data_IF_522001300399
#
_entry.id   IF_522001300399
#
_cell.length_a   1.000
_cell.length_b   1.000
_cell.length_c   1.000
_cell.angle_alpha   90.00
_cell.angle_beta   90.00
_cell.angle_gamma   90.00
#
_symmetry.space_group_name_H-M   'P 1'
#
loop_
_entity.id
_entity.type
_entity.pdbx_description
1 polymer ?
#
# COMPACT_ATOMS: atom_id res chain seq x y z
N UNK A 1 11.68 -43.95 -27.24
CA UNK A 1 12.14 -42.28 -26.98
C UNK A 1 10.59 -42.03 -26.50
N UNK A 2 11.38 -41.31 -25.22
CA UNK A 2 10.20 -40.83 -24.55
C UNK A 2 10.61 -39.24 -24.45
N UNK A 3 9.53 -38.61 -25.12
CA UNK A 3 9.56 -37.25 -25.19
C UNK A 3 8.90 -36.55 -23.78
N UNK A 4 9.70 -36.11 -22.58
CA UNK A 4 9.58 -35.56 -21.87
C UNK A 4 9.13 -34.03 -21.62
N UNK A 5 7.45 -33.86 -21.81
CA UNK A 5 7.09 -32.49 -21.55
C UNK A 5 7.68 -31.75 -20.45
N UNK A 6 9.06 -30.99 -20.76
CA UNK A 6 8.82 -29.98 -19.27
C UNK A 6 7.93 -29.18 -19.41
N UNK A 7 6.71 -29.75 -18.57
CA UNK A 7 5.47 -28.54 -17.60
C UNK A 7 6.02 -27.16 -17.28
N UNK A 8 5.80 -26.29 -18.37
CA UNK A 8 6.22 -24.95 -17.66
C UNK A 8 4.92 -25.08 -16.07
N UNK A 9 6.21 -24.98 -14.85
CA UNK A 9 5.53 -24.70 -13.64
C UNK A 9 4.87 -23.23 -13.72
N UNK A 10 3.93 -22.65 -14.25
CA UNK A 10 2.92 -21.73 -13.80
C UNK A 10 3.10 -21.50 -12.40
N UNK A 11 4.05 -20.80 -11.55
CA UNK A 11 4.26 -19.88 -10.52
C UNK A 11 3.04 -19.02 -10.35
N UNK A 12 2.08 -19.69 -9.34
CA UNK A 12 0.94 -19.51 -9.13
C UNK A 12 0.92 -17.95 -8.55
N UNK A 13 0.55 -16.98 -8.83
CA UNK A 13 0.72 -15.73 -8.42
C UNK A 13 0.42 -15.45 -6.54
N UNK A 14 0.86 -14.77 -5.71
CA UNK A 14 0.42 -14.44 -4.60
C UNK A 14 -1.03 -13.68 -4.80
N UNK A 15 -1.92 -14.09 -3.87
CA UNK A 15 -2.86 -13.19 -3.95
C UNK A 15 -3.20 -13.13 -2.17
N UNK A 16 -3.66 -11.57 -1.51
CA UNK A 16 -3.36 -11.53 0.09
C UNK A 16 -4.34 -10.34 -0.12
N UNK A 17 -4.81 -10.48 0.82
CA UNK A 17 -5.85 -9.22 1.37
C UNK A 17 -5.68 -8.92 2.94
N UNK A 18 -5.67 -7.69 3.52
CA UNK A 18 -5.97 -7.20 4.66
C UNK A 18 -6.95 -6.42 4.79
N UNK A 19 -7.61 -6.40 6.69
CA UNK A 19 -8.46 -5.75 6.88
C UNK A 19 -8.64 -5.27 8.23
N UNK A 20 -8.81 -3.50 8.28
CA UNK A 20 -8.62 -3.24 9.40
C UNK A 20 -9.88 -2.01 9.90
N UNK A 21 -10.62 -1.93 11.03
CA UNK A 21 -11.82 -1.53 11.40
C UNK A 21 -11.73 0.17 11.90
N UNK A 22 -12.09 1.05 11.25
CA UNK A 22 -12.05 2.28 11.94
C UNK A 22 -13.72 2.28 12.14
N UNK A 23 -13.14 2.83 13.45
CA UNK A 23 -15.41 2.91 14.46
C UNK A 23 -15.42 4.04 14.51
N UNK A 24 -14.73 5.19 14.98
CA UNK A 24 -14.73 6.21 15.47
C UNK A 24 -15.23 7.55 13.68
N UNK A 25 -14.73 7.02 12.49
CA UNK A 25 -14.59 7.95 11.67
C UNK A 25 -16.13 7.16 10.27
N UNK A 26 -16.06 8.14 9.37
CA UNK A 26 -17.01 7.36 8.37
C UNK A 26 -16.02 7.33 7.47
N UNK A 27 -16.49 6.53 6.32
CA UNK A 27 -15.64 6.54 5.09
C UNK A 27 -15.36 7.52 4.25
N UNK A 28 -16.50 8.94 4.40
CA UNK A 28 -16.31 10.35 4.18
C UNK A 28 -14.84 10.65 4.35
N UNK A 29 -14.78 10.78 6.24
CA UNK A 29 -13.83 11.77 6.92
C UNK A 29 -12.17 10.37 6.52
N UNK A 30 -12.69 9.46 5.99
CA UNK A 30 -11.04 8.60 5.59
C UNK A 30 -10.43 8.77 4.37
N UNK A 31 -11.27 8.79 3.61
CA UNK A 31 -10.89 8.76 2.25
C UNK A 31 -10.01 9.81 1.60
N UNK A 32 -9.92 11.10 2.28
CA UNK A 32 -9.17 12.04 2.00
C UNK A 32 -7.48 11.75 2.17
N UNK A 33 -7.31 10.78 3.67
CA UNK A 33 -6.30 10.60 3.89
C UNK A 33 -5.39 9.25 2.67
N UNK A 34 -5.97 8.41 1.79
CA UNK A 34 -6.15 7.18 0.91
C UNK A 34 -5.67 8.01 -0.08
N UNK A 35 -6.54 8.62 -0.85
CA UNK A 35 -6.24 9.35 -2.15
C UNK A 35 -5.36 10.39 -2.25
N UNK A 36 -4.74 10.95 -0.81
CA UNK A 36 -3.59 11.35 -0.59
C UNK A 36 -1.96 10.92 -1.17
N UNK A 37 -2.21 10.50 -2.16
CA UNK A 37 -1.57 9.05 -2.94
C UNK A 37 0.24 9.48 -2.60
N UNK A 38 0.43 10.62 -2.35
CA UNK A 38 2.16 11.10 -2.50
C UNK A 38 2.21 11.29 -1.11
N UNK A 39 1.50 11.48 -0.48
CA UNK A 39 2.10 11.56 1.27
C UNK A 39 1.42 10.52 1.93
N UNK A 40 1.78 9.39 1.47
CA UNK A 40 1.08 7.92 2.28
C UNK A 40 2.65 8.11 3.49
N UNK A 41 3.62 8.24 3.51
CA UNK A 41 4.15 8.67 4.32
C UNK A 41 3.48 8.48 6.11
N UNK A 42 2.96 9.74 5.87
CA UNK A 42 2.18 10.34 6.92
C UNK A 42 1.47 8.88 7.79
N UNK A 43 0.66 8.23 7.22
CA UNK A 43 -0.01 6.81 7.31
C UNK A 43 1.07 5.68 7.69
N UNK A 44 2.19 5.44 6.68
CA UNK A 44 2.95 4.10 7.23
C UNK A 44 4.60 4.09 7.91
N UNK A 45 5.31 3.58 7.73
CA UNK A 45 6.78 3.55 8.55
C UNK A 45 7.54 3.46 7.04
N UNK A 46 7.83 4.84 6.41
CA UNK A 46 8.41 5.78 4.97
C UNK A 46 8.97 6.60 5.59
N UNK A 47 10.18 6.66 5.43
CA UNK A 47 11.32 8.11 5.61
C UNK A 47 11.12 9.35 4.47
N UNK A 48 10.86 8.74 3.03
CA UNK A 48 10.62 9.84 1.72
C UNK A 48 9.66 8.82 1.54
N UNK A 49 8.89 9.87 0.76
CA UNK A 49 7.66 9.67 0.02
C UNK A 49 7.43 10.74 -0.95
N UNK A 50 8.23 10.97 -2.14
CA UNK A 50 7.94 11.90 -3.19
C UNK A 50 7.26 11.74 -4.90
N UNK A 51 6.56 12.98 -4.92
CA UNK A 51 5.81 12.64 -6.34
C UNK A 51 6.97 12.78 -7.52
N UNK A 52 7.29 12.06 -8.53
CA UNK A 52 7.91 11.66 -9.71
C UNK A 52 7.57 11.86 -10.80
N UNK A 53 6.62 11.93 -11.20
CA UNK A 53 5.47 12.80 -12.28
C UNK A 53 4.16 12.31 -12.27
N UNK A 54 3.21 12.56 -13.18
CA UNK A 54 2.26 12.64 -12.99
C UNK A 54 1.46 14.01 -12.62
N UNK A 55 -0.07 13.68 -12.30
CA UNK A 55 -1.14 14.67 -11.94
C UNK A 55 -1.43 14.03 -10.85
N UNK A 56 -1.84 15.15 -9.53
CA UNK A 56 -2.60 14.51 -8.47
C UNK A 56 -4.21 13.87 -8.57
N UNK A 57 -4.32 12.96 -8.06
CA UNK A 57 -5.65 12.29 -8.52
C UNK A 57 -6.21 11.84 -9.80
N UNK A 58 -5.10 11.63 -10.26
CA UNK A 58 -5.43 11.35 -11.83
C UNK A 58 -4.65 9.73 -11.69
N UNK A 59 -4.70 8.79 -12.79
CA UNK A 59 -3.80 7.89 -12.98
C UNK A 59 -2.86 8.45 -13.75
N UNK A 60 -1.93 7.47 -13.20
CA UNK A 60 -0.10 7.75 -14.27
C UNK A 60 0.65 8.45 -12.86
N UNK A 61 -0.09 8.93 -12.30
CA UNK A 61 0.47 9.79 -11.06
C UNK A 61 1.69 8.51 -10.39
N UNK A 62 2.65 8.64 -10.47
CA UNK A 62 4.00 8.18 -9.56
C UNK A 62 4.53 8.72 -8.48
N UNK A 63 4.71 7.94 -7.14
CA UNK A 63 5.73 8.16 -6.17
C UNK A 63 6.67 7.45 -6.11
N UNK A 64 7.90 7.78 -6.02
CA UNK A 64 9.35 7.17 -5.27
C UNK A 64 8.92 7.05 -3.66
N UNK A 65 9.16 6.15 -2.68
CA UNK A 65 8.93 5.73 -1.63
C UNK A 65 10.23 4.84 -1.25
N UNK A 66 10.56 5.30 -0.32
CA UNK A 66 12.16 4.69 0.56
C UNK A 66 11.80 4.48 1.93
N UNK A 67 12.56 3.88 3.02
CA UNK A 67 13.04 3.54 4.58
C UNK A 67 14.59 3.09 4.31
N UNK A 68 15.48 4.61 5.44
CA UNK A 68 16.00 4.82 5.42
C UNK A 68 17.32 3.76 6.66
N UNK A 69 18.45 3.41 6.82
CA UNK A 69 19.00 3.26 7.70
C UNK A 69 20.18 4.54 8.22
N UNK A 70 20.59 4.58 9.15
CA UNK A 70 21.54 5.26 9.55
C UNK A 70 22.49 4.11 10.52
N UNK A 71 23.95 4.53 10.46
CA UNK A 71 24.84 3.18 11.25
C UNK A 71 24.81 3.99 12.12
N UNK A 72 26.15 3.31 12.95
CA UNK A 72 25.94 3.47 14.65
C UNK A 72 26.47 4.63 14.98
N UNK A 73 27.51 5.14 14.28
CA UNK A 73 28.30 6.42 14.38
C UNK A 73 27.54 7.51 14.66
N UNK A 74 27.97 8.93 15.55
CA UNK A 74 26.83 9.92 15.38
C UNK A 74 26.97 10.55 13.95
N UNK A 75 28.07 10.36 13.51
CA UNK A 75 28.34 10.86 12.02
C UNK A 75 27.97 10.07 10.90
N UNK A 76 27.62 9.26 11.03
CA UNK A 76 27.04 8.07 9.99
C UNK A 76 26.39 9.00 9.18
N UNK A 77 26.71 8.62 7.63
CA UNK A 77 25.98 8.22 6.33
C UNK A 77 24.54 7.93 6.67
N UNK A 78 23.24 8.82 6.21
CA UNK A 78 22.27 7.82 6.20
C UNK A 78 22.30 7.33 5.01
N UNK A 79 21.15 6.22 4.78
CA UNK A 79 21.28 5.13 3.49
C UNK A 79 20.17 5.07 3.06
N UNK A 80 19.89 4.95 2.22
CA UNK A 80 18.44 4.63 1.70
C UNK A 80 18.76 2.50 1.59
N UNK A 81 17.55 2.02 2.57
CA UNK A 81 17.86 0.29 2.71
C UNK A 81 16.43 0.21 1.55
N UNK A 82 15.34 0.36 1.75
CA UNK A 82 14.38 -0.45 0.82
C UNK A 82 13.63 1.03 0.20
N UNK A 83 13.27 1.24 -1.27
CA UNK A 83 12.94 1.45 -2.15
C UNK A 83 11.88 1.14 -3.08
N UNK A 84 10.73 1.68 -4.07
CA UNK A 84 10.00 1.53 -4.53
C UNK A 84 9.43 2.80 -5.30
N UNK A 85 9.00 2.07 -6.61
CA UNK A 85 8.55 3.34 -7.41
C UNK A 85 7.28 2.56 -7.74
N UNK A 86 6.07 3.16 -7.41
CA UNK A 86 4.49 3.05 -7.02
C UNK A 86 3.73 4.00 -8.21
N UNK A 87 3.09 3.40 -9.08
CA UNK A 87 2.14 3.94 -10.05
C UNK A 87 1.21 3.97 -9.92
N UNK A 88 -0.34 5.01 -9.83
CA UNK A 88 -1.47 4.94 -9.45
C UNK A 88 -1.93 4.67 -10.84
N UNK A 89 -2.90 3.45 -10.26
CA UNK A 89 -3.73 2.53 -12.15
C UNK A 89 -4.65 3.39 -11.67
N UNK A 90 -5.78 3.37 -11.25
CA UNK A 90 -7.12 3.78 -10.70
C UNK A 90 -7.65 4.65 -9.69
N UNK A 91 -7.98 5.61 -9.72
CA UNK A 91 -9.01 5.64 -8.30
C UNK A 91 -10.22 6.33 -8.71
N UNK A 92 -11.32 5.99 -8.12
CA UNK A 92 -12.29 6.32 -7.87
C UNK A 92 -12.68 6.98 -6.64
N UNK A 93 -13.44 8.56 -6.25
CA UNK A 93 -13.27 9.03 -5.15
C UNK A 93 -15.04 8.56 -4.54
N UNK A 94 -15.93 8.21 -5.99
CA UNK A 94 -17.49 7.88 -5.01
C UNK A 94 -17.41 6.43 -4.66
N UNK A 95 -16.83 5.39 -5.16
CA UNK A 95 -16.46 4.22 -4.54
C UNK A 95 -15.43 4.41 -3.96
N UNK A 96 -14.42 5.51 -3.51
CA UNK A 96 -13.11 5.40 -2.70
C UNK A 96 -12.40 4.12 -2.70
N UNK A 97 -12.04 3.96 -3.96
CA UNK A 97 -11.25 3.06 -3.67
C UNK A 97 -9.91 3.08 -4.96
N UNK A 98 -8.92 3.02 -4.52
CA UNK A 98 -8.06 3.16 -6.08
C UNK A 98 -6.39 1.85 -5.83
N UNK A 99 -5.97 1.88 -7.06
CA UNK A 99 -5.33 0.50 -7.48
C UNK A 99 -3.64 1.43 -7.85
N UNK A 100 -2.70 0.75 -7.86
CA UNK A 100 -1.30 0.78 -8.24
C UNK A 100 -0.48 0.02 -8.34
N UNK A 101 0.32 -0.08 -8.95
CA UNK A 101 1.31 -1.16 -9.30
C UNK A 101 2.72 -0.22 -9.20
N UNK A 102 3.39 -1.62 -8.49
CA UNK A 102 5.00 -1.66 -8.31
C UNK A 102 5.79 -1.68 -9.12
N UNK A 103 6.20 -0.70 -9.98
CA UNK A 103 7.75 -0.54 -11.13
C UNK A 103 9.04 -0.94 -10.23
N UNK A 104 9.81 -0.42 -10.88
CA UNK A 104 11.63 -0.64 -9.92
C UNK A 104 11.13 -0.36 -8.49
N UNK A 105 11.85 -1.57 -8.25
CA UNK A 105 12.06 -1.62 -6.56
C UNK A 105 13.57 -2.42 -6.27
N UNK A 106 13.84 -2.37 -4.94
CA UNK A 106 15.14 -3.32 -4.96
C UNK A 106 14.36 -4.44 -3.95
N UNK A 107 13.49 -4.32 -3.25
CA UNK A 107 12.94 -5.34 -2.73
C UNK A 107 12.09 -6.65 -3.44
N UNK A 108 12.61 -6.75 -4.56
CA UNK A 108 12.56 -8.14 -5.32
C UNK A 108 10.69 -8.09 -5.54
N UNK A 109 9.88 -7.38 -5.71
CA UNK A 109 8.48 -7.17 -6.12
C UNK A 109 8.51 -7.56 -8.06
N UNK A 110 7.61 -8.38 -8.25
CA UNK A 110 7.54 -8.02 -9.41
C UNK A 110 5.65 -8.63 -9.85
N UNK A 111 5.32 -7.95 -11.01
CA UNK A 111 3.76 -7.68 -11.22
C UNK A 111 3.20 -7.89 -10.26
N UNK A 112 3.70 -6.50 -9.28
CA UNK A 112 3.09 -6.59 -8.26
C UNK A 112 1.55 -5.15 -8.36
N UNK A 113 0.54 -5.87 -8.52
CA UNK A 113 -0.67 -4.92 -8.02
C UNK A 113 -1.34 -4.63 -7.15
N UNK A 114 -1.65 -3.40 -6.04
CA UNK A 114 -2.71 -3.20 -4.82
C UNK A 114 -3.56 -2.55 -5.36
N UNK A 115 -4.43 -2.69 -4.42
CA UNK A 115 -5.90 -1.84 -4.60
C UNK A 115 -6.09 -1.46 -2.54
N UNK A 116 -6.53 -0.41 -2.96
CA UNK A 116 -6.94 -0.10 -1.19
C UNK A 116 -8.23 0.37 -1.09
N UNK A 117 -8.99 0.30 -0.41
CA UNK A 117 -10.69 0.36 -0.06
C UNK A 117 -10.97 1.12 0.68
N UNK A 118 -12.13 1.83 1.63
CA UNK A 118 -12.78 2.38 1.83
C UNK A 118 -13.76 2.18 1.98
N UNK A 119 -14.19 0.95 2.99
CA UNK A 119 -16.14 0.43 3.00
C UNK A 119 -16.52 1.27 4.00
N UNK A 120 -17.58 1.94 3.76
CA UNK A 120 -18.60 1.92 4.34
C UNK A 120 -19.03 1.02 5.53
N UNK A 121 -19.47 1.23 6.88
CA UNK A 121 -20.07 0.04 7.75
C UNK A 121 -21.61 0.55 7.65
N UNK A 122 -22.61 1.39 6.79
CA UNK A 122 -23.92 2.10 6.55
C UNK A 122 -23.83 2.30 5.08
N UNK A 123 -25.39 2.22 4.86
CA UNK A 123 -25.45 2.97 3.60
C UNK A 123 -25.34 4.17 3.18
N UNK A 124 -25.27 5.08 4.46
CA UNK A 124 -24.54 6.35 4.35
C UNK A 124 -23.13 6.32 4.75
N UNK A 125 -22.38 6.43 3.86
CA UNK A 125 -20.65 6.65 3.58
C UNK A 125 -20.71 7.96 4.81
N UNK A 126 -21.48 9.19 4.91
CA UNK A 126 -20.70 10.10 6.33
C UNK A 126 -21.10 9.75 7.37
N UNK A 127 -21.64 8.40 7.52
CA UNK A 127 -22.12 8.14 8.87
C UNK A 127 -21.94 6.68 9.25
N UNK A 128 -21.58 6.37 10.77
CA UNK A 128 -20.49 5.56 11.29
C UNK A 128 -19.20 5.44 11.28
N UNK A 129 -18.49 3.93 11.22
CA UNK A 129 -17.29 3.31 10.81
C UNK A 129 -17.38 3.23 9.50
N UNK A 130 -16.30 2.43 9.19
CA UNK A 130 -15.36 2.33 8.12
C UNK A 130 -14.68 1.22 7.96
N UNK A 131 -14.50 0.38 6.73
CA UNK A 131 -12.92 -0.57 6.79
C UNK A 131 -12.33 -0.36 5.94
N UNK A 132 -10.74 -0.40 6.26
CA UNK A 132 -10.11 -0.41 5.28
C UNK A 132 -9.81 -1.62 4.60
N UNK A 133 -9.64 -1.60 3.33
CA UNK A 133 -9.49 -3.15 2.74
C UNK A 133 -8.42 -2.75 2.12
N UNK A 134 -6.84 -3.96 2.15
CA UNK A 134 -5.80 -3.74 1.40
C UNK A 134 -5.70 -5.06 0.66
N UNK A 135 -5.87 -5.24 -0.65
CA UNK A 135 -5.66 -6.47 -1.31
C UNK A 135 -4.48 -6.00 -2.07
N UNK A 136 -3.68 -7.50 -2.28
CA UNK A 136 -2.18 -7.71 -3.61
C UNK A 136 -2.31 -8.49 -4.06
N UNK A 137 -2.03 -8.49 -5.79
CA UNK A 137 -1.44 -9.64 -6.20
C UNK A 137 0.20 -9.48 -6.95
N UNK A 138 1.17 -10.44 -6.66
CA UNK A 138 2.05 -9.85 -7.30
C UNK A 138 3.26 -12.11 -7.36
N UNK A 139 4.21 -11.59 -8.55
CA UNK A 139 4.61 -12.91 -8.45
C UNK A 139 5.21 -13.25 -7.11
N UNK A 140 5.25 -14.75 -6.73
CA UNK A 140 6.44 -14.56 -5.44
C UNK A 140 7.15 -13.90 -5.44
N UNK A 141 8.16 -13.40 -4.43
CA UNK A 141 9.17 -12.75 -3.78
C UNK A 141 10.30 -13.49 -3.30
N UNK A 142 11.27 -13.71 -3.88
CA UNK A 142 12.28 -14.03 -3.78
C UNK A 142 12.90 -14.22 -2.10
N UNK A 143 13.13 -15.43 -1.47
CA UNK A 143 13.60 -15.08 0.17
C UNK A 143 12.67 -14.39 1.08
N UNK A 144 10.76 -14.56 0.54
CA UNK A 144 9.91 -14.52 1.63
C UNK A 144 8.76 -15.54 1.21
N UNK A 145 7.90 -15.53 1.93
CA UNK A 145 6.94 -17.09 1.92
C UNK A 145 5.88 -16.00 2.14
N UNK A 146 4.47 -16.38 1.12
CA UNK A 146 3.50 -15.56 1.23
C UNK A 146 2.73 -14.73 2.64
N UNK A 147 3.41 -16.02 3.91
CA UNK A 147 2.84 -15.27 4.64
C UNK A 147 3.47 -14.48 5.10
N UNK A 148 4.53 -14.23 5.00
CA UNK A 148 5.50 -13.08 5.60
C UNK A 148 5.12 -11.61 4.92
N UNK A 149 4.97 -11.64 3.57
CA UNK A 149 4.04 -10.52 2.78
C UNK A 149 3.08 -10.37 3.63
N UNK A 150 1.79 -10.84 3.47
CA UNK A 150 0.68 -11.15 3.98
C UNK A 150 0.46 -10.57 5.80
N UNK A 151 1.23 -10.93 6.26
CA UNK A 151 1.33 -10.20 7.72
C UNK A 151 1.96 -8.86 7.55
N UNK A 152 3.10 -8.25 6.76
CA UNK A 152 3.55 -6.71 6.59
C UNK A 152 2.32 -6.05 6.31
N UNK A 153 1.98 -6.35 4.97
CA UNK A 153 0.32 -5.82 4.92
C UNK A 153 -0.33 -5.64 5.81
N UNK A 154 -0.65 -6.52 6.68
CA UNK A 154 -1.68 -6.74 7.58
C UNK A 154 -1.28 -5.76 8.65
N UNK A 155 -0.13 -5.78 8.91
CA UNK A 155 0.22 -4.73 10.34
C UNK A 155 0.63 -3.71 9.68
N UNK A 156 0.74 -3.26 8.46
CA UNK A 156 0.91 -2.02 8.04
C UNK A 156 -0.39 -1.04 7.77
N UNK A 157 -1.59 -2.25 7.60
CA UNK A 157 -2.63 -1.41 6.97
C UNK A 157 -3.37 -1.37 8.67
N UNK A 158 -3.41 -2.38 9.82
CA UNK A 158 -3.51 -1.56 11.17
C UNK A 158 -2.78 -0.57 11.68
N UNK A 159 -2.04 -0.35 11.38
CA UNK A 159 -0.88 1.05 11.82
C UNK A 159 -1.66 1.96 11.68
N UNK A 160 -2.05 2.07 10.01
CA UNK A 160 -2.37 3.45 9.37
C UNK A 160 -3.52 3.39 9.76
N UNK A 161 -4.97 2.70 9.55
CA UNK A 161 -6.17 2.72 10.35
C UNK A 161 -6.04 3.59 11.84
N UNK A 162 -5.09 3.10 12.62
CA UNK A 162 -4.76 3.94 13.83
C UNK A 162 -4.10 5.50 13.66
N UNK A 163 -3.28 5.82 13.09
CA UNK A 163 -2.80 6.94 12.32
C UNK A 163 -3.84 7.43 11.83
N UNK A 164 -4.94 7.60 11.25
CA UNK A 164 -5.99 8.13 10.45
C UNK A 164 -6.93 8.23 11.89
N UNK A 165 -7.50 7.50 12.38
CA UNK A 165 -8.32 7.83 13.50
C UNK A 165 -7.33 9.23 14.61
N UNK A 166 -6.35 8.90 14.80
CA UNK A 166 -5.44 10.07 15.19
C UNK A 166 -5.86 11.13 14.73
N UNK A 167 -5.36 11.50 13.49
CA UNK A 167 -5.63 12.70 12.36
C UNK A 167 -7.55 13.23 12.11
N UNK A 168 -7.90 12.46 12.41
CA UNK A 168 -9.09 12.74 12.11
C UNK A 168 -9.83 13.89 13.71
N UNK A 169 -9.11 12.95 15.28
CA UNK A 169 -9.25 13.60 16.20
C UNK A 169 -8.68 14.65 16.06
N UNK A 170 -7.71 15.11 15.81
CA UNK A 170 -7.13 16.51 16.14
C UNK A 170 -7.50 17.44 14.77
N UNK A 171 -8.78 17.06 13.73
CA UNK A 171 -8.95 17.83 13.35
C UNK A 171 -10.39 18.74 13.38
N UNK A 172 -11.26 18.61 14.95
CA UNK A 172 -12.26 18.82 15.79
C UNK A 172 -11.87 20.15 16.46
#
# INVERSE_FOLDING_TARGET
>A
MCCRIMGEESNAKWEGKAIAEITKNSAEQVWPYIEDFCNIHKLIPLDICNKVEGIEGQPGLTRYCATTIKGEADDAEIKINNWVNEKLLTIDPVQRCLSYEVGQNNMGFKSYVSTIKVLATTEDAKVGGCKLEWGFVCDPVEGWRFQDLNSYIDSTLQGMAKKIEAACSESI
#
